data_IF_160067061131
#
_entry.id   IF_160067061131
#
_cell.length_a   1.000
_cell.length_b   1.000
_cell.length_c   1.000
_cell.angle_alpha   90.00
_cell.angle_beta   90.00
_cell.angle_gamma   90.00
#
_symmetry.space_group_name_H-M   'P 1'
#
loop_
_entity.id
_entity.type
_entity.pdbx_description
1 polymer ?
#
# COMPACT_ATOMS: atom_id res chain seq x y z
N UNK A 1 -4.78 5.79 -10.59
CA UNK A 1 -3.71 4.95 -10.90
C UNK A 1 -2.44 5.60 -11.15
N UNK A 2 -1.66 4.57 -10.77
CA UNK A 2 0.11 5.13 -10.83
C UNK A 2 0.62 5.16 -12.29
N UNK A 3 2.20 6.21 -12.36
CA UNK A 3 2.54 6.00 -13.53
C UNK A 3 3.34 4.95 -13.73
N UNK A 4 3.24 4.07 -15.16
CA UNK A 4 3.73 3.45 -15.52
C UNK A 4 5.07 2.43 -15.07
N UNK A 5 5.81 3.53 -15.22
CA UNK A 5 7.36 3.56 -13.91
C UNK A 5 7.02 3.46 -12.71
N UNK A 6 6.32 3.68 -12.12
CA UNK A 6 6.11 3.73 -10.59
C UNK A 6 5.57 2.12 -10.35
N UNK A 7 6.61 1.50 -10.02
CA UNK A 7 6.52 -0.08 -10.10
C UNK A 7 6.69 -0.40 -8.20
N UNK A 8 7.62 0.23 -7.60
CA UNK A 8 7.93 -0.11 -6.57
C UNK A 8 7.68 0.37 -5.40
N UNK A 9 6.67 0.03 -4.19
CA UNK A 9 6.70 0.84 -2.92
C UNK A 9 7.39 0.18 -1.59
N UNK A 10 8.63 0.94 -1.30
CA UNK A 10 9.40 0.38 -0.20
C UNK A 10 8.84 1.02 1.02
N UNK A 11 8.50 0.02 1.88
CA UNK A 11 8.00 0.16 3.15
C UNK A 11 9.09 0.10 4.47
N UNK A 12 9.49 0.27 5.34
CA UNK A 12 9.81 0.06 6.87
C UNK A 12 9.12 0.03 7.88
N UNK A 13 9.81 -0.66 8.82
CA UNK A 13 8.31 -0.98 10.20
C UNK A 13 8.03 0.15 10.99
N UNK A 14 8.93 1.65 10.83
CA UNK A 14 8.90 2.19 11.52
C UNK A 14 7.69 3.25 11.72
N UNK A 15 7.08 3.44 10.06
CA UNK A 15 5.93 4.36 10.22
C UNK A 15 5.15 3.75 9.40
N UNK A 16 3.83 3.72 9.39
CA UNK A 16 2.77 3.39 8.94
C UNK A 16 2.62 3.95 7.49
N UNK A 17 2.06 3.82 6.50
CA UNK A 17 1.89 3.92 5.13
C UNK A 17 0.45 3.87 4.91
N UNK A 18 -0.10 5.51 4.28
CA UNK A 18 -1.34 5.34 4.03
C UNK A 18 -1.73 5.36 2.44
N UNK A 19 -2.91 4.62 1.88
CA UNK A 19 -3.03 4.61 0.72
C UNK A 19 -4.44 5.34 0.55
N UNK A 20 -4.61 5.73 -0.51
CA UNK A 20 -5.59 6.92 -0.69
C UNK A 20 -5.43 7.97 -1.99
N UNK A 21 -6.62 8.39 -1.94
CA UNK A 21 -6.98 9.35 -3.43
C UNK A 21 -5.89 10.82 -3.61
N UNK A 22 -6.20 11.17 -2.31
CA UNK A 22 -5.38 12.75 -2.42
C UNK A 22 -3.80 12.56 -2.10
N UNK A 23 -3.48 13.79 -2.23
CA UNK A 23 -1.81 13.90 -1.53
C UNK A 23 -1.99 14.29 0.07
N UNK A 24 -1.04 13.79 0.59
CA UNK A 24 -0.89 14.04 1.74
C UNK A 24 0.69 14.05 2.49
N UNK A 25 0.86 15.24 3.47
CA UNK A 25 2.26 15.35 4.38
C UNK A 25 2.89 13.73 4.71
N UNK A 26 2.04 12.98 5.33
CA UNK A 26 2.08 11.71 5.44
C UNK A 26 2.56 10.49 4.25
N UNK A 27 2.98 9.48 4.98
CA UNK A 27 3.73 8.88 3.77
C UNK A 27 2.31 8.17 2.86
N UNK A 28 2.04 8.30 1.78
CA UNK A 28 1.59 7.84 0.87
C UNK A 28 1.62 7.49 -0.19
N UNK A 29 0.70 6.26 -0.59
CA UNK A 29 0.67 5.35 -1.78
C UNK A 29 -0.31 6.40 -2.60
N UNK A 30 -0.21 6.95 -2.99
CA UNK A 30 -1.67 7.91 -4.05
C UNK A 30 -1.73 7.13 -5.31
N UNK A 31 -3.35 7.02 -4.95
CA UNK A 31 -4.16 6.28 -6.34
C UNK A 31 -5.13 7.28 -6.44
N UNK A 32 -4.77 7.50 -7.80
CA UNK A 32 -5.61 8.87 -8.30
C UNK A 32 -6.77 8.29 -9.31
N UNK A 33 -7.85 7.91 -8.73
CA UNK A 33 -9.20 7.18 -8.85
C UNK A 33 -9.95 7.23 -8.05
N UNK A 34 -11.61 7.49 -8.51
CA UNK A 34 -12.85 8.01 -7.87
C UNK A 34 -13.04 6.82 -7.27
N UNK A 35 -12.50 5.73 -7.05
CA UNK A 35 -12.87 4.26 -6.88
C UNK A 35 -12.00 4.44 -5.67
N UNK A 36 -11.30 4.85 -5.28
CA UNK A 36 -10.09 5.15 -3.79
C UNK A 36 -10.67 6.35 -3.19
N UNK A 37 -11.23 6.23 -2.06
CA UNK A 37 -11.11 7.05 -0.89
C UNK A 37 -9.97 7.81 0.06
N UNK A 38 -10.01 9.36 0.17
CA UNK A 38 -9.60 10.20 0.49
C UNK A 38 -8.35 9.25 1.18
N UNK A 39 -8.82 8.86 2.49
CA UNK A 39 -8.15 7.98 3.50
C UNK A 39 -8.43 6.21 3.22
N UNK A 40 -8.20 5.67 2.64
CA UNK A 40 -8.48 4.31 2.17
C UNK A 40 -8.32 2.81 3.06
N UNK A 41 -6.76 3.42 2.65
CA UNK A 41 -6.39 2.11 3.67
C UNK A 41 -4.44 2.43 4.53
N UNK A 42 -4.76 1.72 5.37
CA UNK A 42 -3.24 1.96 5.92
C UNK A 42 -2.10 0.72 6.42
N UNK A 43 -0.95 0.59 5.86
CA UNK A 43 -0.27 -0.54 5.97
C UNK A 43 0.61 0.12 7.15
N UNK A 44 1.18 -1.19 8.15
CA UNK A 44 1.34 -0.96 9.14
C UNK A 44 2.44 -2.37 10.06
N UNK A 45 3.45 -1.87 10.60
CA UNK A 45 4.12 -3.09 11.36
C UNK A 45 3.65 -2.89 12.60
N UNK A 46 3.05 -4.24 12.53
CA UNK A 46 2.53 -4.10 14.35
C UNK A 46 3.78 -4.83 15.13
N UNK A 47 3.85 -4.25 16.23
CA UNK A 47 4.50 -4.48 17.40
C UNK A 47 4.53 -5.73 18.76
N UNK A 48 3.44 -6.52 18.46
CA UNK A 48 2.90 -7.36 19.00
C UNK A 48 4.27 -8.38 18.77
N UNK A 49 4.23 -9.62 20.19
CA UNK A 49 4.99 -11.03 19.86
C UNK A 49 5.41 -11.18 18.59
N UNK A 50 6.30 -11.50 17.84
CA UNK A 50 6.85 -11.65 16.64
C UNK A 50 6.39 -11.08 15.41
N UNK A 51 5.93 -9.53 15.90
CA UNK A 51 5.62 -8.89 14.68
C UNK A 51 5.39 -8.90 13.50
N UNK A 52 4.54 -8.11 12.92
CA UNK A 52 4.11 -8.51 11.78
C UNK A 52 3.55 -7.32 10.64
N UNK A 53 3.23 -7.42 9.38
CA UNK A 53 2.75 -5.99 8.48
C UNK A 53 1.38 -6.72 8.34
N UNK A 54 0.71 -5.72 8.92
CA UNK A 54 -1.02 -5.54 8.44
C UNK A 54 -1.37 -4.58 7.79
N UNK A 55 -2.30 -4.71 7.21
CA UNK A 55 -3.50 -3.82 6.39
C UNK A 55 -4.70 -3.89 6.82
N UNK A 56 -5.48 -2.30 7.40
CA UNK A 56 -6.57 -2.00 7.60
C UNK A 56 -7.55 -0.98 6.63
N UNK A 57 -8.72 -1.27 6.31
CA UNK A 57 -9.34 -0.45 5.58
C UNK A 57 -10.07 0.72 6.43
N UNK A 58 -9.82 1.67 6.09
CA UNK A 58 -10.19 2.84 6.55
C UNK A 58 -11.91 3.50 6.46
N UNK A 59 -12.79 2.78 6.36
CA UNK A 59 -14.34 2.28 6.16
C UNK A 59 -14.14 3.54 4.39
N UNK A 60 -13.70 2.27 3.74
CA UNK A 60 -13.31 2.98 1.92
C UNK A 60 -15.29 2.67 1.80
N UNK A 61 -15.42 3.40 0.55
CA UNK A 61 -16.72 3.28 -0.19
C UNK A 61 -16.64 1.61 -0.94
N UNK A 62 -15.53 1.64 -1.74
CA UNK A 62 -15.40 0.46 -2.43
C UNK A 62 -14.62 -0.93 -2.00
N UNK A 63 -14.20 -0.56 -0.61
CA UNK A 63 -13.67 -1.78 -0.17
C UNK A 63 -12.14 -2.13 -0.47
N UNK A 64 -11.27 -2.27 0.47
CA UNK A 64 -10.21 -2.89 0.34
C UNK A 64 -9.95 -4.53 0.13
N UNK A 65 -9.69 -5.18 -0.49
CA UNK A 65 -9.30 -6.51 -1.10
C UNK A 65 -8.25 -7.32 -0.74
N UNK A 66 -7.87 -8.06 -0.26
CA UNK A 66 -6.90 -9.34 -0.04
C UNK A 66 -7.05 -10.67 -0.49
N UNK A 67 -6.29 -11.05 -1.39
CA UNK A 67 -5.75 -12.24 -1.82
C UNK A 67 -4.74 -13.51 -1.32
N UNK A 68 -4.94 -14.40 -0.16
CA UNK A 68 -3.62 -14.82 0.23
C UNK A 68 -2.69 -15.56 -1.21
N UNK A 69 -1.43 -15.91 -0.83
CA UNK A 69 -0.88 -17.08 -1.84
C UNK A 69 -1.45 -18.01 -2.24
N UNK A 70 -1.76 -18.33 -3.73
CA UNK A 70 -2.07 -19.59 -3.90
C UNK A 70 -3.65 -19.61 -3.56
N UNK A 71 -4.45 -18.56 -3.32
CA UNK A 71 -6.06 -18.48 -3.04
C UNK A 71 -6.41 -17.72 -5.02
N UNK A 72 -7.59 -18.18 -5.21
CA UNK A 72 -8.20 -18.00 -6.49
C UNK A 72 -9.20 -16.73 -6.53
N UNK A 73 -9.15 -16.04 -5.41
CA UNK A 73 -10.61 -15.10 -4.83
C UNK A 73 -9.85 -13.90 -4.39
N UNK A 74 -10.52 -12.98 -4.50
CA UNK A 74 -9.93 -12.15 -3.41
C UNK A 74 -11.02 -11.64 -2.22
N UNK A 75 -10.75 -11.26 -1.16
CA UNK A 75 -12.02 -10.99 -0.08
C UNK A 75 -11.91 -9.92 0.62
N UNK A 76 -13.13 -9.32 0.61
CA UNK A 76 -13.26 -8.07 0.71
C UNK A 76 -12.60 -7.58 2.46
N UNK A 77 -12.27 -7.13 2.74
CA UNK A 77 -11.74 -6.65 4.65
C UNK A 77 -12.89 -6.01 5.42
N UNK A 78 -13.72 -5.29 4.65
CA UNK A 78 -15.14 -5.16 5.47
C UNK A 78 -16.23 -4.44 4.67
N UNK A 79 -17.11 -3.78 5.10
CA UNK A 79 -18.53 -3.43 4.39
C UNK A 79 -18.33 -2.29 4.09
N UNK A 80 -18.87 -1.44 3.35
CA UNK A 80 -18.75 -0.43 2.43
C UNK A 80 -19.12 0.77 3.47
N UNK A 81 -18.30 1.59 4.33
CA UNK A 81 -17.83 2.61 4.86
C UNK A 81 -18.21 2.17 6.58
N UNK A 82 -17.50 0.91 6.81
CA UNK A 82 -16.94 -0.16 7.90
C UNK A 82 -15.47 -0.21 8.08
N UNK A 83 -14.94 0.67 8.76
CA UNK A 83 -13.32 0.25 9.13
C UNK A 83 -13.25 -0.93 9.41
N UNK A 84 -12.19 -1.81 9.10
CA UNK A 84 -11.80 -3.34 9.08
C UNK A 84 -10.69 -3.08 10.33
N UNK A 85 -11.14 -4.55 10.96
CA UNK A 85 -10.34 -4.90 11.84
C UNK A 85 -8.68 -5.10 11.27
N UNK A 86 -7.78 -5.03 11.69
CA UNK A 86 -6.48 -5.12 11.29
C UNK A 86 -6.09 -6.38 10.90
N UNK A 87 -5.44 -6.56 9.44
CA UNK A 87 -5.92 -7.89 8.10
C UNK A 87 -4.18 -8.32 8.17
N UNK A 88 -3.85 -9.21 8.83
CA UNK A 88 -2.15 -9.79 8.87
C UNK A 88 -1.72 -10.34 7.17
N UNK A 89 -0.55 -9.69 6.90
CA UNK A 89 -0.49 -9.71 5.47
C UNK A 89 1.00 -10.86 5.38
N UNK A 90 1.56 -11.55 4.58
CA UNK A 90 1.92 -12.80 4.24
C UNK A 90 2.79 -12.44 3.15
N UNK A 91 4.03 -13.13 2.97
CA UNK A 91 4.71 -12.68 1.83
C UNK A 91 3.92 -13.48 0.61
N UNK A 92 3.79 -12.36 -0.92
CA UNK A 92 2.91 -13.28 -1.80
C UNK A 92 1.13 -12.80 -1.87
N UNK A 93 0.99 -12.25 -0.26
CA UNK A 93 -0.45 -11.93 -0.78
C UNK A 93 -0.61 -10.90 -1.69
N UNK A 94 -2.29 -10.57 -2.58
CA UNK A 94 -2.18 -9.71 -3.00
C UNK A 94 -3.34 -8.65 -2.68
N UNK A 95 -3.14 -7.26 -2.57
CA UNK A 95 -4.07 -6.53 -2.32
C UNK A 95 -4.23 -5.38 -3.55
N UNK A 96 -5.90 -6.02 -3.51
CA UNK A 96 -6.65 -4.66 -4.56
C UNK A 96 -7.70 -4.07 -3.77
N UNK A 97 -7.00 -2.62 -4.36
CA UNK A 97 -7.57 -1.36 -3.91
C UNK A 97 -8.02 -0.55 -5.20
N UNK A 98 -9.53 -0.14 -5.75
CA UNK A 98 -10.24 0.12 -7.05
C UNK A 98 -9.32 -1.01 -8.16
N UNK A 99 -8.86 0.23 -8.88
CA UNK A 99 -7.98 -0.79 -10.27
C UNK A 99 -6.78 -1.20 -9.72
N UNK A 100 -6.25 -1.23 -9.34
CA UNK A 100 -4.80 -1.19 -8.31
C UNK A 100 -4.64 -2.33 -7.69
N UNK A 101 -3.75 -3.35 -8.18
CA UNK A 101 -3.34 -4.49 -7.48
C UNK A 101 -1.82 -4.66 -7.08
N UNK A 102 -1.30 -4.72 -5.92
CA UNK A 102 -0.04 -4.72 -5.23
C UNK A 102 0.22 -6.18 -4.95
N UNK A 103 1.43 -6.64 -5.39
CA UNK A 103 1.78 -7.92 -4.58
C UNK A 103 2.91 -7.76 -3.65
N UNK A 104 2.05 -8.35 -2.28
CA UNK A 104 3.62 -7.81 -0.96
C UNK A 104 4.30 -9.05 -1.57
N UNK A 105 5.83 -8.00 -0.72
CA UNK A 105 6.94 -8.51 -0.86
C UNK A 105 7.73 -8.57 0.81
N UNK A 106 7.53 -9.44 1.68
CA UNK A 106 8.24 -9.28 2.28
C UNK A 106 9.69 -10.12 2.92
N UNK A 107 10.82 -9.11 3.30
CA UNK A 107 12.36 -9.48 2.48
C UNK A 107 12.80 -9.57 4.20
N UNK A 108 13.27 -10.13 4.63
CA UNK A 108 14.12 -10.17 5.86
C UNK A 108 15.40 -9.83 6.10
N UNK A 109 16.09 -9.64 4.96
CA UNK A 109 17.53 -8.61 4.36
C UNK A 109 17.16 -8.01 2.88
N UNK A 110 17.60 -8.82 1.85
CA UNK A 110 17.82 -7.97 0.41
C UNK A 110 16.43 -8.59 -0.15
N UNK A 111 16.35 -7.30 -0.81
CA UNK A 111 15.22 -7.23 -1.63
C UNK A 111 15.49 -8.09 -3.41
N UNK A 112 14.27 -8.76 -3.63
CA UNK A 112 14.34 -9.55 -4.43
C UNK A 112 14.73 -8.81 -5.93
N UNK A 113 14.62 -9.44 -7.55
CA UNK A 113 14.75 -8.96 -8.23
C UNK A 113 13.76 -7.62 -8.73
N UNK A 114 12.25 -8.62 -8.70
CA UNK A 114 10.89 -7.39 -8.36
C UNK A 114 11.08 -6.24 -7.75
N UNK A 115 11.74 -6.24 -6.49
CA UNK A 115 11.71 -5.39 -5.19
C UNK A 115 12.88 -4.42 -5.58
N UNK A 116 13.60 -4.86 -6.23
CA UNK A 116 14.74 -3.68 -6.59
C UNK A 116 14.19 -2.83 -6.95
N UNK A 117 15.05 -1.38 -6.42
CA UNK A 117 14.80 -0.17 -6.55
C UNK A 117 15.98 0.00 -7.84
N UNK A 118 15.27 0.55 -8.13
CA UNK A 118 16.63 1.08 -9.92
C UNK A 118 17.22 2.53 -9.37
N UNK A 119 18.53 2.28 -9.53
CA UNK A 119 19.86 3.16 -9.40
C UNK A 119 19.25 4.82 -9.20
N UNK A 120 18.42 4.92 -9.88
CA UNK A 120 18.19 6.25 -10.36
C UNK A 120 16.62 6.77 -9.47
N UNK A 121 16.32 5.20 -8.74
CA UNK A 121 14.51 5.45 -8.01
C UNK A 121 13.66 5.90 -8.91
N UNK A 122 13.39 5.43 -10.20
CA UNK A 122 13.06 5.30 -11.67
C UNK A 122 11.37 5.05 -11.03
N UNK A 123 11.66 3.44 -11.00
CA UNK A 123 10.68 2.71 -10.37
C UNK A 123 10.27 2.59 -9.19
N UNK A 124 10.49 3.73 -8.25
CA UNK A 124 9.87 4.00 -6.87
C UNK A 124 8.73 4.82 -7.09
N UNK A 125 7.90 3.91 -5.98
CA UNK A 125 6.33 4.81 -5.61
C UNK A 125 6.73 5.95 -4.55
N UNK A 126 6.81 6.96 -5.36
CA UNK A 126 7.42 8.07 -3.49
C UNK A 126 5.87 8.21 -2.87
N UNK A 127 6.76 8.27 -1.34
CA UNK A 127 5.63 8.17 -0.22
C UNK A 127 5.69 9.39 -0.18
N UNK A 128 6.36 10.30 -0.08
CA UNK A 128 5.87 11.72 0.91
C UNK A 128 5.63 12.40 -0.61
N UNK A 129 5.55 13.52 -0.73
CA UNK A 129 5.17 14.56 -2.03
C UNK A 129 6.00 15.23 -1.42
N UNK A 130 7.36 15.92 -2.22
CA UNK A 130 8.60 17.01 -2.15
C UNK A 130 7.24 18.01 -2.91
N UNK A 131 7.18 18.89 -1.75
CA UNK A 131 6.85 20.18 -2.15
C UNK A 131 8.03 20.58 -3.24
N UNK A 132 7.85 20.57 -4.71
CA UNK A 132 8.53 21.78 -5.61
C UNK A 132 7.34 22.56 -5.57
N UNK A 133 8.01 23.43 -4.69
CA UNK A 133 7.57 25.11 -4.59
C UNK A 133 8.91 25.86 -4.51
N UNK A 134 9.99 25.50 -5.88
CA UNK A 134 11.00 26.37 -6.00
C UNK A 134 11.21 26.09 -7.23
N UNK A 135 10.88 26.62 -8.34
CA UNK A 135 11.41 27.96 -9.25
C UNK A 135 11.16 28.53 -10.37
N UNK A 136 10.07 29.51 -10.04
CA UNK A 136 10.00 30.54 -10.92
C UNK A 136 8.39 30.81 -10.78
#
# INVERSE_FOLDING_TARGET
VLPPAHKVASLDPGEPVSIGRDKSYERRIRLRELAVSKSHATLFWTVVVGGYWAIVDNASTHGTFVRAEGEKRFVRLSEAKVASVPHRLYHLDSIRIGSTTFSVHIHPSFACSVCSVASDSSNLIPLVTSDTSKDK
#
